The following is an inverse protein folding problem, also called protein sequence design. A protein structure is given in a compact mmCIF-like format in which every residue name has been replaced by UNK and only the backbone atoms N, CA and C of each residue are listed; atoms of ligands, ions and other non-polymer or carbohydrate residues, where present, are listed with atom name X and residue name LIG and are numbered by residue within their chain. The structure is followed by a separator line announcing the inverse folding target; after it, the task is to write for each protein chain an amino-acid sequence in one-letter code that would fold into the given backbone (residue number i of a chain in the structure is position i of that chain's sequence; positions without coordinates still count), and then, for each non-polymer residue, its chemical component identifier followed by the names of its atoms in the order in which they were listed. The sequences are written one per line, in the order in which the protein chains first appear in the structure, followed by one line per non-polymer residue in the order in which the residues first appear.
data_IF_012528263270
#
_entry.id   IF_012528263270
#
_cell.length_a   1.000
_cell.length_b   1.000
_cell.length_c   1.000
_cell.angle_alpha   90.00
_cell.angle_beta   90.00
_cell.angle_gamma   90.00
#
_symmetry.space_group_name_H-M   'P 1'
#
loop_
_entity.id
_entity.type
_entity.pdbx_description
1 polymer ?
#
# COMPACT_ATOMS: atom_id res chain seq x y z
N UNK A 1 -56.17 -16.07 58.20
CA UNK A 1 -55.32 -16.13 56.99
C UNK A 1 -55.62 -15.35 56.06
N UNK A 2 -56.66 -14.26 55.85
CA UNK A 2 -56.78 -13.15 55.37
C UNK A 2 -55.65 -12.31 54.99
N UNK A 3 -55.03 -11.69 56.06
CA UNK A 3 -54.43 -10.65 56.41
C UNK A 3 -52.76 -11.08 55.93
N UNK A 4 -52.63 -12.16 55.80
CA UNK A 4 -51.08 -12.86 55.46
C UNK A 4 -51.25 -12.61 53.58
N UNK A 5 -52.33 -13.06 53.31
CA UNK A 5 -52.51 -13.54 51.69
C UNK A 5 -52.45 -11.95 51.15
N UNK A 6 -52.95 -11.06 51.23
CA UNK A 6 -52.81 -9.20 50.65
C UNK A 6 -50.80 -8.94 51.12
N UNK A 7 -50.31 -9.21 52.01
CA UNK A 7 -49.02 -9.00 52.42
C UNK A 7 -47.81 -9.85 51.10
N UNK A 8 -48.19 -11.01 51.21
CA UNK A 8 -47.75 -11.74 50.12
C UNK A 8 -47.85 -11.00 48.55
N UNK A 9 -49.49 -10.70 48.12
CA UNK A 9 -49.36 -10.36 47.44
C UNK A 9 -48.56 -8.93 46.77
N UNK A 10 -48.71 -8.18 48.20
CA UNK A 10 -48.02 -7.05 47.77
C UNK A 10 -46.83 -6.85 47.76
N UNK A 11 -46.30 -7.83 48.22
CA UNK A 11 -44.66 -8.16 48.39
C UNK A 11 -44.22 -8.61 47.28
N UNK A 12 -45.32 -9.53 46.32
CA UNK A 12 -44.93 -9.92 44.92
C UNK A 12 -45.11 -9.21 43.53
N UNK A 13 -45.53 -7.62 44.09
CA UNK A 13 -46.11 -7.00 43.41
C UNK A 13 -44.72 -5.89 43.03
N UNK A 14 -43.89 -6.08 44.39
CA UNK A 14 -42.51 -4.76 44.56
C UNK A 14 -41.68 -5.44 43.51
N UNK A 15 -41.76 -6.85 43.29
CA UNK A 15 -40.69 -7.74 42.36
C UNK A 15 -40.28 -7.69 40.94
N UNK A 16 -41.75 -7.24 40.10
CA UNK A 16 -41.77 -6.69 39.25
C UNK A 16 -41.06 -5.37 38.68
N UNK A 17 -40.55 -4.87 39.23
CA UNK A 17 -38.99 -3.96 38.44
C UNK A 17 -38.87 -4.16 37.69
N UNK A 18 -39.43 -3.98 36.32
CA UNK A 18 -39.13 -4.54 35.28
C UNK A 18 -37.39 -2.99 35.00
N UNK A 19 -36.18 -3.82 35.38
CA UNK A 19 -35.34 -2.25 35.21
C UNK A 19 -34.91 -2.54 33.30
N UNK A 20 -35.96 -1.44 33.07
CA UNK A 20 -35.74 -0.97 31.78
C UNK A 20 -34.47 -0.68 31.17
N UNK A 21 -33.44 -1.79 30.63
CA UNK A 21 -32.22 -1.68 30.09
C UNK A 21 -32.26 -1.02 28.83
N UNK A 22 -32.32 0.26 29.36
CA UNK A 22 -31.94 1.78 28.64
C UNK A 22 -30.60 0.93 27.68
N UNK A 23 -31.36 1.25 26.62
CA UNK A 23 -30.11 1.03 25.58
C UNK A 23 -28.52 1.75 25.92
N UNK A 24 -27.67 0.96 26.31
CA UNK A 24 -26.11 1.49 26.37
C UNK A 24 -25.93 2.62 25.57
N UNK A 25 -25.21 3.01 25.96
CA UNK A 25 -24.51 4.41 25.10
C UNK A 25 -24.33 3.91 23.71
N UNK A 26 -25.12 4.52 22.76
CA UNK A 26 -24.82 4.45 21.36
C UNK A 26 -23.40 4.61 21.06
N UNK A 27 -22.53 4.59 20.81
CA UNK A 27 -21.60 5.09 20.53
C UNK A 27 -21.56 6.33 19.21
N UNK A 28 -20.30 7.37 19.65
CA UNK A 28 -20.70 8.44 18.14
C UNK A 28 -20.69 7.39 16.33
N UNK A 29 -20.68 8.81 16.15
CA UNK A 29 -20.36 8.00 14.43
C UNK A 29 -19.30 7.12 14.44
N UNK A 30 -19.08 5.97 13.08
CA UNK A 30 -17.85 5.63 12.95
C UNK A 30 -17.17 6.18 12.53
N UNK A 31 -16.00 6.51 13.26
CA UNK A 31 -14.44 6.61 12.41
C UNK A 31 -14.42 6.03 11.01
N UNK A 32 -14.17 7.05 9.87
CA UNK A 32 -14.06 6.46 8.41
C UNK A 32 -12.40 7.28 8.44
N UNK A 33 -11.65 7.82 9.18
CA UNK A 33 -10.58 8.49 8.48
C UNK A 33 -9.59 7.65 8.82
N UNK A 34 -8.56 7.38 8.29
CA UNK A 34 -8.01 5.93 8.46
C UNK A 34 -6.11 6.76 9.09
N UNK A 35 -5.57 5.96 9.37
CA UNK A 35 -4.53 6.97 10.27
C UNK A 35 -3.78 7.72 9.33
N UNK A 36 -2.74 8.93 9.66
CA UNK A 36 -1.95 9.61 9.05
C UNK A 36 -0.89 10.08 9.87
N UNK A 37 -0.24 9.84 8.79
CA UNK A 37 1.31 9.79 8.90
C UNK A 37 1.99 11.07 9.95
N UNK A 38 2.86 11.14 11.08
CA UNK A 38 2.95 12.73 11.00
C UNK A 38 4.30 12.87 11.39
N UNK A 39 4.95 11.52 11.79
CA UNK A 39 6.34 11.74 11.55
C UNK A 39 7.06 10.43 11.13
N UNK A 40 8.19 10.03 10.40
CA UNK A 40 8.95 9.00 10.66
C UNK A 40 10.60 9.28 10.24
N UNK A 41 10.97 8.09 11.02
CA UNK A 41 12.60 7.98 11.34
C UNK A 41 13.54 7.04 11.06
N UNK A 42 13.95 7.28 9.86
CA UNK A 42 14.19 8.05 9.13
C UNK A 42 13.27 8.34 8.33
N UNK A 43 13.73 9.92 7.49
CA UNK A 43 12.56 9.90 6.64
C UNK A 43 11.92 9.36 5.25
N UNK A 44 10.74 9.08 4.59
CA UNK A 44 10.69 8.87 3.71
C UNK A 44 11.37 8.94 2.65
N UNK A 45 12.53 8.64 1.43
CA UNK A 45 13.02 9.04 0.33
C UNK A 45 14.81 9.23 0.79
N UNK A 46 14.95 8.79 1.91
CA UNK A 46 16.07 8.70 2.92
C UNK A 46 17.26 8.31 1.94
N UNK A 47 18.34 8.98 1.45
CA UNK A 47 19.50 8.35 0.99
C UNK A 47 20.76 8.30 1.88
N UNK A 48 21.49 7.25 1.43
CA UNK A 48 22.80 6.76 2.00
C UNK A 48 22.03 5.99 3.42
N UNK A 49 21.17 5.30 3.32
CA UNK A 49 20.49 5.06 4.40
C UNK A 49 21.36 3.72 5.31
N UNK A 50 21.29 3.95 6.42
CA UNK A 50 22.37 2.90 7.36
C UNK A 50 22.09 2.49 8.33
N UNK A 51 20.56 2.79 8.88
CA UNK A 51 19.80 2.40 9.73
C UNK A 51 19.17 0.82 9.54
N UNK A 52 19.06 0.52 11.00
CA UNK A 52 18.80 -1.24 11.03
C UNK A 52 17.57 -1.18 11.25
N UNK A 53 16.91 0.48 11.25
CA UNK A 53 15.34 0.40 11.85
C UNK A 53 14.87 1.71 11.75
N UNK A 54 13.61 1.47 10.88
CA UNK A 54 12.72 2.19 10.75
C UNK A 54 11.32 2.84 11.75
N UNK A 55 11.31 4.12 11.94
CA UNK A 55 10.14 4.12 12.82
C UNK A 55 9.19 5.67 11.79
N UNK A 56 8.10 4.91 12.08
CA UNK A 56 6.80 5.51 11.86
C UNK A 56 5.50 6.03 12.80
N UNK A 57 5.67 6.97 12.87
CA UNK A 57 4.64 7.58 14.12
C UNK A 57 3.02 8.40 13.11
N UNK A 58 2.29 7.89 14.09
CA UNK A 58 0.75 8.37 13.58
C UNK A 58 -0.05 9.02 14.49
N UNK A 59 -0.87 9.82 14.03
CA UNK A 59 -1.77 10.68 14.69
C UNK A 59 -2.61 9.84 15.87
N UNK A 60 -2.67 8.34 15.47
CA UNK A 60 -4.12 7.76 16.26
C UNK A 60 -3.11 6.23 16.49
N UNK A 61 -3.74 5.33 17.46
CA UNK A 61 -3.52 4.03 17.60
C UNK A 61 -3.37 3.46 16.33
N UNK A 62 -2.59 2.32 16.10
CA UNK A 62 -2.50 1.95 14.99
C UNK A 62 -2.58 0.03 15.16
N UNK A 63 -3.04 -0.73 14.50
CA UNK A 63 -2.73 -1.88 14.56
C UNK A 63 -2.29 -2.78 13.05
N UNK A 64 -1.63 -3.70 13.08
CA UNK A 64 -1.37 -4.68 11.54
C UNK A 64 -1.87 -5.34 11.60
N UNK A 65 -2.61 -5.99 10.04
CA UNK A 65 -3.51 -6.63 9.61
C UNK A 65 -2.73 -7.55 8.59
N UNK A 66 -2.94 -8.76 8.78
CA UNK A 66 -1.83 -10.10 8.14
C UNK A 66 -0.67 -9.28 7.11
N UNK A 67 0.53 -9.15 8.14
CA UNK A 67 1.43 -8.66 7.59
C UNK A 67 2.16 -9.30 6.75
N UNK A 68 2.09 -10.47 6.31
CA UNK A 68 2.36 -11.67 5.56
C UNK A 68 1.69 -11.73 3.86
N UNK A 69 0.77 -11.05 3.96
CA UNK A 69 -0.03 -10.79 2.66
C UNK A 69 -0.09 -9.43 2.20
N UNK A 70 -0.12 -8.82 3.15
CA UNK A 70 -0.03 -7.03 2.95
C UNK A 70 0.93 -6.07 2.56
N UNK A 71 2.16 -6.19 3.21
CA UNK A 71 3.46 -6.13 2.91
C UNK A 71 4.18 -7.01 1.86
N UNK A 72 4.67 -6.15 1.42
CA UNK A 72 6.13 -6.18 0.41
C UNK A 72 6.79 -5.92 0.50
N UNK A 73 8.36 -6.17 0.31
CA UNK A 73 9.50 -5.23 0.02
C UNK A 73 10.49 -5.46 -1.11
N UNK A 74 10.64 -4.79 -1.87
CA UNK A 74 11.26 -4.84 -2.89
C UNK A 74 12.60 -3.96 -3.14
N UNK A 75 13.57 -4.74 -3.63
CA UNK A 75 14.09 -5.89 -3.54
C UNK A 75 13.94 -7.17 -2.17
N UNK A 76 13.06 -8.51 -2.41
CA UNK A 76 12.82 -9.00 -1.76
C UNK A 76 13.94 -9.61 -0.47
N UNK A 77 13.60 -9.93 0.35
CA UNK A 77 14.74 -10.12 1.49
C UNK A 77 14.95 -11.65 1.89
N UNK A 78 15.79 -11.93 2.31
CA UNK A 78 16.02 -13.68 2.55
C UNK A 78 15.58 -13.52 3.99
N UNK A 79 15.36 -13.05 4.37
CA UNK A 79 14.82 -12.97 5.77
C UNK A 79 14.14 -11.27 6.03
N UNK A 80 12.92 -12.13 6.26
CA UNK A 80 11.91 -11.09 6.56
C UNK A 80 11.78 -9.62 7.72
N UNK A 81 12.16 -8.86 7.65
CA UNK A 81 12.10 -7.97 8.69
C UNK A 81 11.13 -8.23 9.90
N UNK A 82 11.42 -7.97 10.88
CA UNK A 82 10.38 -7.56 11.95
C UNK A 82 9.52 -6.35 11.87
N UNK A 83 8.11 -6.31 11.39
CA UNK A 83 7.45 -5.27 11.69
C UNK A 83 6.68 -5.62 12.76
N UNK A 84 6.34 -4.32 13.69
CA UNK A 84 5.24 -4.24 14.92
C UNK A 84 4.99 -2.69 15.10
N UNK A 85 3.81 -2.75 15.48
CA UNK A 85 2.71 -1.81 15.74
C UNK A 85 3.04 -1.52 17.68
N UNK A 86 2.76 -0.59 18.27
CA UNK A 86 3.02 -0.49 19.16
C UNK A 86 2.34 1.29 19.54
N UNK A 87 1.46 1.25 20.36
CA UNK A 87 0.34 2.23 20.62
C UNK A 87 0.13 2.78 19.14
N UNK A 88 0.67 4.22 18.79
CA UNK A 88 0.86 5.05 17.47
C UNK A 88 1.91 4.92 16.78
N UNK A 89 3.12 4.40 16.71
CA UNK A 89 4.33 3.44 16.43
C UNK A 89 4.38 2.42 15.34
N UNK A 90 4.64 2.61 14.81
CA UNK A 90 4.85 1.15 13.39
C UNK A 90 6.61 1.26 13.63
N UNK A 91 7.31 0.29 13.96
CA UNK A 91 7.83 0.04 13.90
C UNK A 91 8.98 -1.40 12.61
N UNK A 92 9.93 -1.08 11.76
CA UNK A 92 10.13 -2.15 10.89
C UNK A 92 12.05 -1.77 11.41
N UNK A 93 12.20 -3.67 11.69
CA UNK A 93 13.54 -3.64 11.70
C UNK A 93 14.14 -4.94 10.96
N UNK A 94 15.21 -4.37 10.17
CA UNK A 94 15.96 -5.28 9.05
C UNK A 94 16.57 -6.33 9.71
N UNK A 95 16.34 -7.57 9.60
CA UNK A 95 16.93 -8.83 10.23
C UNK A 95 18.51 -9.31 9.44
N UNK A 96 18.99 -8.57 8.10
CA UNK A 96 19.81 -8.91 7.51
C UNK A 96 20.68 -7.87 6.75
N UNK A 97 21.99 -7.35 6.66
CA UNK A 97 22.32 -6.29 5.55
C UNK A 97 21.71 -6.29 4.19
N UNK A 98 21.50 -4.47 4.35
CA UNK A 98 20.69 -4.36 3.34
C UNK A 98 22.15 -4.49 1.91
N UNK A 99 21.52 -4.67 0.95
CA UNK A 99 22.23 -4.43 -0.54
C UNK A 99 23.04 -3.11 -0.46
N UNK A 100 24.20 -2.51 -0.77
CA UNK A 100 24.71 -1.91 -1.20
C UNK A 100 24.17 -0.70 -2.27
N UNK A 101 24.23 0.29 -2.43
CA UNK A 101 23.64 1.45 -3.96
C UNK A 101 22.50 0.90 -4.34
N UNK A 102 21.36 0.14 -3.72
CA UNK A 102 19.92 -0.31 -3.77
C UNK A 102 18.88 0.72 -3.26
N UNK A 103 17.87 0.94 -4.42
CA UNK A 103 17.03 1.21 -3.81
C UNK A 103 15.58 0.71 -3.19
N UNK A 104 15.22 0.50 -1.26
CA UNK A 104 13.99 -0.26 -1.21
C UNK A 104 12.95 0.28 -1.17
N UNK A 105 12.02 -0.35 -1.25
CA UNK A 105 10.52 0.13 -1.60
C UNK A 105 9.96 -1.08 -0.29
N UNK A 106 8.94 -0.43 0.57
CA UNK A 106 7.95 -1.36 1.63
C UNK A 106 6.85 -0.92 1.05
N UNK A 107 5.86 -1.54 1.01
CA UNK A 107 4.28 -1.61 0.64
C UNK A 107 3.77 -1.97 1.76
N UNK A 108 3.09 -1.21 2.60
CA UNK A 108 2.43 -1.68 3.62
C UNK A 108 0.99 -2.37 3.09
N UNK A 109 0.38 -1.86 1.46
CA UNK A 109 -0.90 -2.48 1.00
C UNK A 109 -1.82 -1.96 2.04
N UNK A 110 -2.59 -2.84 2.72
CA UNK A 110 -3.95 -2.56 3.89
C UNK A 110 -3.19 -3.05 5.14
N UNK A 111 -2.45 -3.22 5.54
CA UNK A 111 -1.53 -3.91 6.46
C UNK A 111 -2.24 -2.34 7.86
N UNK A 112 -1.54 -1.33 7.55
CA UNK A 112 -1.45 -0.51 8.78
C UNK A 112 -3.04 -0.17 8.60
N UNK A 113 -3.88 -0.36 9.64
CA UNK A 113 -5.15 -0.11 10.28
C UNK A 113 -5.50 0.48 11.73
N UNK A 114 -6.34 1.77 11.70
CA UNK A 114 -6.81 2.15 13.15
C UNK A 114 -7.10 1.07 13.99
N UNK A 115 -6.74 1.44 15.08
CA UNK A 115 -6.88 0.43 16.17
C UNK A 115 -8.23 0.19 16.04
N UNK A 116 -9.66 0.71 16.14
CA UNK A 116 -10.80 0.84 16.85
C UNK A 116 -11.73 0.23 15.70
N UNK A 117 -11.66 0.86 14.64
CA UNK A 117 -12.82 0.76 13.32
C UNK A 117 -12.05 -0.55 12.37
N UNK A 118 -10.79 -0.35 12.32
CA UNK A 118 -9.74 -1.11 11.39
C UNK A 118 -10.18 -0.65 10.19
N UNK A 119 -9.91 0.59 10.08
CA UNK A 119 -10.26 1.32 8.70
C UNK A 119 -8.16 1.27 8.28
N UNK A 120 -8.28 0.98 7.12
CA UNK A 120 -7.07 0.48 6.93
C UNK A 120 -6.06 2.15 5.82
N UNK A 121 -4.95 2.44 6.27
CA UNK A 121 -4.19 3.10 5.09
C UNK A 121 -3.74 2.56 4.42
N UNK A 122 -4.48 2.70 3.10
CA UNK A 122 -3.99 2.41 1.75
C UNK A 122 -2.81 3.25 1.35
N UNK A 123 -2.33 2.54 0.02
CA UNK A 123 -1.44 3.04 -0.71
C UNK A 123 -0.03 3.93 -0.03
N UNK A 124 -0.77 3.47 1.37
CA UNK A 124 1.13 4.25 2.05
C UNK A 124 2.73 3.15 1.70
N UNK A 125 3.35 3.92 0.64
CA UNK A 125 4.62 3.42 0.47
C UNK A 125 6.09 4.04 0.91
N UNK A 126 6.63 3.30 1.82
CA UNK A 126 7.91 3.98 2.49
C UNK A 126 9.25 3.52 1.20
N UNK A 127 9.78 4.59 0.62
CA UNK A 127 11.00 3.94 0.04
C UNK A 127 12.25 4.60 0.33
N UNK A 128 13.55 4.02 0.05
CA UNK A 128 14.95 4.90 0.11
C UNK A 128 16.05 4.28 -0.20
N UNK A 129 17.62 4.77 0.03
CA UNK A 129 18.35 3.99 -1.30
C UNK A 129 19.45 4.19 -0.19
N UNK A 130 20.59 2.93 -0.18
CA UNK A 130 21.28 2.78 0.74
C UNK A 130 22.32 3.05 -0.34
N UNK A 131 21.96 3.58 -1.75
CA UNK A 131 23.59 4.43 -2.03
C UNK A 131 22.96 6.15 -2.05
N UNK A 132 22.95 6.91 -2.84
CA UNK A 132 22.94 8.44 -3.42
C UNK A 132 21.88 8.68 -4.23
N UNK A 133 21.36 8.13 -4.72
CA UNK A 133 20.22 7.98 -5.46
C UNK A 133 19.00 7.07 -5.46
N UNK A 134 17.64 7.12 -5.50
CA UNK A 134 16.77 6.63 -5.99
C UNK A 134 16.37 6.66 -6.80
N UNK A 135 16.18 5.19 -6.97
CA UNK A 135 15.10 4.81 -8.79
C UNK A 135 14.53 5.37 -8.90
N UNK A 136 13.44 5.53 -10.25
CA UNK A 136 12.54 6.34 -10.23
C UNK A 136 11.78 6.04 -11.99
N UNK A 137 12.25 4.60 -12.24
CA UNK A 137 11.55 4.51 -13.57
C UNK A 137 10.36 3.07 -13.04
N UNK A 138 9.76 2.77 -13.43
CA UNK A 138 8.57 1.95 -13.77
C UNK A 138 7.91 0.95 -14.64
N UNK A 139 7.77 0.22 -14.46
CA UNK A 139 6.88 -0.63 -14.89
C UNK A 139 5.31 -1.23 -15.04
N UNK A 140 4.74 -0.71 -15.57
CA UNK A 140 3.12 -1.38 -15.26
C UNK A 140 2.26 -1.95 -16.50
N UNK A 141 1.79 -2.94 -16.02
CA UNK A 141 1.10 -3.97 -16.46
C UNK A 141 -0.45 -4.78 -16.39
N UNK A 142 -0.88 -5.64 -17.02
CA UNK A 142 -2.19 -6.39 -16.45
C UNK A 142 -2.05 -7.93 -16.48
N UNK A 143 -2.38 -8.62 -15.63
CA UNK A 143 -2.18 -10.47 -15.64
C UNK A 143 -3.28 -10.43 -16.01
N UNK A 144 -3.57 -11.85 -16.57
CA UNK A 144 -4.66 -12.35 -16.97
C UNK A 144 -4.82 -13.85 -17.13
N UNK A 145 -5.68 -14.47 -16.86
CA UNK A 145 -6.30 -15.84 -16.62
C UNK A 145 -5.60 -16.51 -18.10
N UNK A 146 -5.19 -17.12 -18.53
CA UNK A 146 -4.82 -17.69 -19.93
C UNK A 146 -6.35 -18.34 -20.29
N UNK A 147 -6.71 -19.20 -19.63
CA UNK A 147 -7.83 -19.87 -20.15
C UNK A 147 -9.03 -18.87 -20.34
N UNK A 148 -9.62 -17.94 -19.35
CA UNK A 148 -10.72 -17.34 -19.64
C UNK A 148 -10.32 -15.64 -19.62
N UNK A 149 -9.42 -15.38 -19.58
CA UNK A 149 -9.12 -14.00 -19.79
C UNK A 149 -9.24 -12.89 -18.70
N UNK A 150 -9.59 -13.75 -17.59
CA UNK A 150 -10.32 -12.94 -16.34
C UNK A 150 -8.77 -12.24 -15.58
N UNK A 151 -9.11 -11.01 -14.94
CA UNK A 151 -7.77 -10.36 -14.10
C UNK A 151 -7.05 -11.46 -12.97
N UNK A 152 -6.44 -11.78 -12.59
CA UNK A 152 -5.80 -12.23 -11.44
C UNK A 152 -5.40 -11.24 -9.91
N UNK A 153 -5.87 -11.27 -9.02
CA UNK A 153 -5.67 -10.12 -8.17
C UNK A 153 -4.45 -11.13 -7.29
N UNK A 154 -4.14 -10.33 -6.78
CA UNK A 154 -2.59 -10.76 -5.28
C UNK A 154 -1.52 -11.89 -6.07
N UNK A 155 -1.49 -11.93 -7.77
CA UNK A 155 0.08 -12.56 -7.97
C UNK A 155 1.17 -11.64 -7.95
N UNK A 156 2.43 -12.37 -7.58
CA UNK A 156 3.56 -11.87 -7.68
C UNK A 156 3.97 -11.48 -8.73
N UNK A 157 4.47 -10.63 -9.15
CA UNK A 157 4.81 -10.00 -9.85
C UNK A 157 6.57 -9.33 -9.83
N UNK A 158 7.36 -9.77 -10.75
CA UNK A 158 9.00 -9.97 -10.44
C UNK A 158 9.74 -9.65 -11.83
N UNK A 159 10.81 -8.81 -11.57
CA UNK A 159 11.63 -8.91 -12.73
C UNK A 159 13.49 -10.07 -12.54
N UNK A 160 13.45 -10.10 -13.70
CA UNK A 160 15.20 -10.76 -13.63
C UNK A 160 15.95 -9.76 -14.59
N UNK A 161 17.19 -9.46 -14.35
CA UNK A 161 18.24 -9.40 -15.63
C UNK A 161 18.71 -10.34 -16.01
N UNK A 162 18.73 -11.27 -15.01
CA UNK A 162 19.55 -12.89 -15.61
C UNK A 162 18.78 -13.34 -16.73
N UNK A 163 18.94 -13.63 -18.02
CA UNK A 163 18.44 -14.25 -18.63
C UNK A 163 18.22 -15.79 -19.33
N UNK A 164 18.86 -16.30 -17.95
CA UNK A 164 19.31 -17.87 -18.08
C UNK A 164 17.96 -18.51 -17.43
N UNK A 165 17.05 -19.42 -17.79
CA UNK A 165 15.76 -20.05 -17.66
C UNK A 165 15.91 -20.26 -16.30
N UNK A 166 16.98 -21.11 -15.75
CA UNK A 166 17.31 -21.07 -14.48
C UNK A 166 17.32 -20.20 -13.45
N UNK A 167 17.61 -18.99 -13.59
CA UNK A 167 17.38 -17.95 -12.73
C UNK A 167 16.00 -17.82 -11.91
N UNK A 168 15.08 -18.74 -12.52
CA UNK A 168 13.63 -18.14 -11.94
C UNK A 168 13.55 -19.13 -10.34
N UNK A 169 14.29 -20.23 -10.56
CA UNK A 169 14.13 -21.24 -9.33
C UNK A 169 15.46 -21.22 -8.70
N UNK A 170 16.57 -19.93 -8.94
CA UNK A 170 17.80 -20.22 -7.81
C UNK A 170 18.24 -18.68 -7.89
N UNK A 171 17.39 -17.64 -8.32
CA UNK A 171 17.97 -16.35 -7.95
C UNK A 171 16.84 -15.69 -7.46
N UNK A 172 16.70 -15.15 -7.05
CA UNK A 172 15.84 -13.99 -6.28
C UNK A 172 15.29 -12.85 -7.16
N UNK A 173 14.05 -12.44 -7.15
CA UNK A 173 13.77 -10.95 -8.22
C UNK A 173 14.50 -10.45 -7.58
N UNK A 174 14.89 -9.01 -8.65
CA UNK A 174 15.40 -7.75 -8.59
C UNK A 174 14.18 -7.21 -7.68
N UNK A 175 13.27 -7.12 -8.39
CA UNK A 175 12.20 -6.36 -7.78
C UNK A 175 11.05 -6.99 -7.83
N UNK A 176 10.01 -7.05 -7.13
CA UNK A 176 8.65 -7.13 -6.65
C UNK A 176 7.44 -6.26 -6.97
N UNK A 177 6.64 -6.76 -7.32
CA UNK A 177 4.85 -6.14 -6.53
C UNK A 177 3.84 -7.42 -6.62
N UNK A 178 2.93 -6.60 -6.50
CA UNK A 178 1.58 -7.91 -6.63
C UNK A 178 0.62 -7.03 -6.85
N UNK A 179 -0.70 -7.88 -7.69
CA UNK A 179 -1.29 -7.30 -8.55
C UNK A 179 -2.22 -6.87 -7.68
N UNK A 180 -3.33 -6.20 -8.21
CA UNK A 180 -4.59 -5.59 -7.11
C UNK A 180 -5.57 -6.60 -7.81
N UNK A 181 -6.77 -6.02 -7.15
CA UNK A 181 -8.41 -6.80 -7.21
C UNK A 181 -8.63 -6.78 -8.79
N UNK A 182 -8.24 -6.14 -9.74
CA UNK A 182 -8.07 -6.01 -11.06
C UNK A 182 -7.09 -6.62 -12.11
N UNK A 183 -6.26 -6.99 -11.54
CA UNK A 183 -4.82 -7.80 -11.80
C UNK A 183 -4.01 -6.74 -12.26
N UNK A 184 -4.50 -5.16 -12.26
CA UNK A 184 -2.91 -4.54 -12.78
C UNK A 184 -1.57 -4.43 -11.24
N UNK A 185 -0.83 -3.99 -11.98
CA UNK A 185 0.67 -4.03 -10.87
C UNK A 185 1.43 -2.80 -11.75
N UNK A 186 2.35 -2.05 -11.00
CA UNK A 186 3.63 -1.28 -11.33
C UNK A 186 4.37 -1.74 -10.41
N UNK A 187 5.69 -2.14 -11.02
CA UNK A 187 7.31 -1.88 -10.09
C UNK A 187 7.64 -1.05 -10.43
N UNK A 188 7.50 0.01 -9.04
CA UNK A 188 8.36 1.07 -9.07
C UNK A 188 9.95 0.66 -8.75
N UNK A 189 10.22 2.26 -8.72
CA UNK A 189 11.90 2.31 -7.72
C UNK A 189 12.86 1.10 -8.95
N UNK A 190 12.86 1.73 -10.24
CA UNK A 190 13.86 0.78 -10.98
C UNK A 190 14.90 1.39 -11.71
N UNK A 191 16.03 0.66 -11.94
CA UNK A 191 17.00 1.63 -12.80
C UNK A 191 16.74 1.45 -14.77
N UNK A 192 17.21 2.13 -15.24
CA UNK A 192 17.68 1.69 -16.77
C UNK A 192 17.89 0.68 -16.91
N UNK A 193 17.74 -0.85 -17.66
CA UNK A 193 17.98 -1.60 -17.41
C UNK A 193 17.37 -2.86 -18.32
N UNK A 194 17.61 -3.96 -18.70
CA UNK A 194 16.84 -4.86 -19.64
C UNK A 194 16.49 -6.01 -18.79
N UNK A 195 14.73 -5.96 -18.81
CA UNK A 195 14.74 -7.25 -17.75
C UNK A 195 13.75 -7.86 -18.29
N UNK A 196 13.85 -9.60 -18.11
CA UNK A 196 12.61 -10.83 -17.90
C UNK A 196 11.21 -9.89 -16.66
N UNK A 197 10.50 -9.74 -17.29
CA UNK A 197 9.05 -9.93 -16.16
C UNK A 197 8.29 -11.29 -16.32
N UNK A 198 7.88 -11.69 -15.23
CA UNK A 198 7.44 -12.92 -14.65
C UNK A 198 6.14 -12.76 -13.49
N UNK A 199 5.28 -12.84 -14.08
CA UNK A 199 4.24 -12.79 -12.93
C UNK A 199 4.02 -14.97 -12.47
N UNK A 200 3.93 -14.60 -11.09
CA UNK A 200 4.24 -16.20 -10.07
C UNK A 200 3.08 -16.29 -9.57
N UNK A 201 2.15 -17.25 -9.14
CA UNK A 201 1.54 -17.66 -7.80
C UNK A 201 2.88 -18.65 -7.06
N UNK A 202 3.04 -17.38 -5.79
CA UNK A 202 4.10 -18.02 -5.42
C UNK A 202 3.34 -18.36 -4.13
N UNK A 203 2.86 -19.66 -3.89
CA UNK A 203 2.83 -20.50 -2.75
C UNK A 203 3.56 -20.53 -1.78
N UNK A 204 4.62 -20.74 -1.79
CA UNK A 204 5.63 -21.22 -1.04
C UNK A 204 6.00 -19.94 -0.37
N UNK A 205 5.72 -18.83 -1.21
CA UNK A 205 6.71 -17.45 -0.70
C UNK A 205 7.80 -17.52 0.21
N UNK A 206 8.31 -18.12 -1.33
CA UNK A 206 10.12 -18.05 -1.64
C UNK A 206 10.86 -17.15 -2.23
N UNK A 207 9.83 -16.78 -3.34
CA UNK A 207 10.08 -15.71 -4.13
C UNK A 207 10.92 -16.07 -5.55
N UNK A 208 10.73 -17.70 -5.30
CA UNK A 208 11.53 -18.80 -6.63
C UNK A 208 10.31 -19.38 -7.11
N UNK A 209 10.63 -19.59 -8.37
CA UNK A 209 9.73 -20.86 -9.16
C UNK A 209 9.55 -22.09 -8.54
N UNK A 210 8.82 -22.91 -7.67
CA UNK A 210 8.64 -24.30 -7.86
C UNK A 210 7.75 -24.95 -8.67
N UNK A 211 8.15 -26.03 -9.01
CA UNK A 211 7.19 -27.16 -9.50
C UNK A 211 5.91 -26.80 -9.06
N UNK A 212 4.73 -26.77 -9.72
CA UNK A 212 3.36 -26.80 -9.61
C UNK A 212 2.78 -25.36 -9.41
N UNK A 213 3.62 -24.67 -9.29
CA UNK A 213 3.07 -22.88 -8.76
C UNK A 213 2.92 -22.58 -10.74
N UNK A 214 1.79 -21.85 -10.63
CA UNK A 214 1.54 -21.12 -11.89
C UNK A 214 2.44 -20.15 -11.96
N UNK A 215 3.21 -20.28 -13.84
CA UNK A 215 4.11 -19.06 -13.98
C UNK A 215 3.11 -17.95 -15.07
N UNK A 216 3.18 -17.16 -15.69
CA UNK A 216 3.27 -16.16 -16.92
C UNK A 216 4.76 -15.58 -17.38
N UNK A 217 4.58 -15.02 -18.02
CA UNK A 217 6.16 -14.60 -18.48
C UNK A 217 5.67 -13.25 -19.86
N UNK A 218 6.71 -12.21 -19.78
CA UNK A 218 6.26 -11.59 -21.17
C UNK A 218 7.37 -12.15 -22.76
N UNK A 219 6.56 -12.15 -23.36
CA UNK A 219 7.84 -12.78 -24.70
C UNK A 219 9.39 -12.11 -24.28
N UNK A 220 8.89 -10.70 -24.48
CA UNK A 220 9.73 -9.52 -24.56
C UNK A 220 10.60 -9.11 -24.06
N UNK A 221 11.65 -8.75 -23.91
CA UNK A 221 12.48 -8.42 -22.90
C UNK A 221 11.69 -6.35 -22.64
N UNK A 222 11.65 -5.97 -21.53
CA UNK A 222 11.31 -4.83 -20.44
C UNK A 222 12.20 -3.80 -20.68
N UNK A 223 12.42 -2.92 -21.28
CA UNK A 223 13.49 -1.78 -20.77
C UNK A 223 12.63 -0.55 -20.34
N UNK A 224 12.87 -0.16 -19.23
CA UNK A 224 11.97 1.26 -18.98
C UNK A 224 12.92 2.36 -18.98
N UNK A 225 12.20 3.58 -19.79
CA UNK A 225 13.10 4.81 -20.00
C UNK A 225 11.91 5.42 -19.66
N UNK A 226 13.18 7.11 -20.33
CA UNK A 226 12.07 8.60 -19.82
C UNK A 226 12.24 8.90 -20.99
N UNK A 227 10.63 9.20 -21.20
CA UNK A 227 10.60 9.41 -22.83
C UNK A 227 10.42 11.09 -22.56
N UNK A 228 10.98 12.42 -22.65
CA UNK A 228 11.08 13.59 -22.29
C UNK A 228 9.71 13.92 -23.65
N UNK A 229 8.52 14.09 -23.41
CA UNK A 229 7.38 14.96 -24.80
C UNK A 229 7.62 16.31 -24.07
N UNK A 230 8.11 17.17 -25.19
CA UNK A 230 7.63 18.82 -25.18
C UNK A 230 6.13 18.81 -25.68
N UNK A 231 5.15 19.26 -24.33
CA UNK A 231 4.00 19.47 -25.08
C UNK A 231 3.65 20.59 -24.69
N UNK A 232 3.04 21.54 -26.20
CA UNK A 232 2.97 22.82 -26.14
C UNK A 232 1.82 22.92 -25.47
N UNK A 233 1.43 23.66 -24.28
CA UNK A 233 0.39 24.14 -23.39
C UNK A 233 -0.24 25.42 -24.20
N UNK A 234 -1.15 25.51 -24.88
CA UNK A 234 -1.81 26.88 -25.59
C UNK A 234 -2.78 27.78 -24.21
N UNK A 235 -1.38 28.44 -23.41
CA UNK A 235 -2.54 29.78 -22.50
C UNK A 235 -3.10 30.09 -22.92
N UNK A 236 -4.51 30.64 -23.04
CA UNK A 236 -4.78 31.41 -23.43
C UNK A 236 -5.25 32.33 -22.51
N UNK A 237 -4.88 33.97 -22.82
CA UNK A 237 -4.99 34.82 -22.06
C UNK A 237 -5.81 36.14 -22.00
N UNK A 238 -7.11 36.24 -21.34
CA UNK A 238 -7.97 36.94 -21.89
C UNK A 238 -7.42 38.62 -21.66
N UNK A 239 -7.19 39.27 -22.91
CA UNK A 239 -6.77 40.85 -22.76
C UNK A 239 -7.67 41.55 -22.88
N UNK A 240 -8.40 42.32 -21.16
CA UNK A 240 -9.57 43.36 -21.13
C UNK A 240 -8.78 44.74 -21.81
N UNK A 241 -9.14 45.39 -22.91
CA UNK A 241 -9.01 46.30 -23.76
C UNK A 241 -9.94 47.69 -23.58
N UNK A 242 -9.88 48.62 -23.41
CA UNK A 242 -11.36 49.49 -23.72
C UNK A 242 -11.01 50.26 -24.93
N UNK A 243 -11.91 50.25 -25.85
CA UNK A 243 -11.90 50.36 -26.99
C UNK A 243 -11.89 52.23 -26.52
N UNK A 244 -10.98 53.17 -27.82
CA UNK A 244 -10.61 54.13 -27.40
C UNK A 244 -11.86 55.73 -27.82
N UNK A 245 -12.88 54.62 -28.86
CA UNK A 245 -13.74 56.00 -29.41
C UNK A 245 -15.40 55.30 -28.77
N UNK A 246 -16.05 54.26 -28.51
CA UNK A 246 -16.86 53.89 -27.45
C UNK A 246 -16.96 53.47 -25.88
N UNK A 247 -15.65 53.64 -25.45
CA UNK A 247 -15.25 53.57 -24.19
C UNK A 247 -15.87 51.83 -23.68
N UNK A 248 -16.25 51.16 -24.68
CA UNK A 248 -16.65 49.83 -24.40
C UNK A 248 -15.57 49.10 -23.68
N UNK A 249 -15.73 47.89 -22.86
CA UNK A 249 -15.09 47.26 -22.69
C UNK A 249 -14.72 46.10 -23.88
N UNK A 250 -13.41 45.27 -24.53
CA UNK A 250 -13.14 44.45 -25.61
C UNK A 250 -12.47 43.45 -24.75
N UNK A 251 -12.85 42.10 -25.16
CA UNK A 251 -11.97 41.00 -24.89
C UNK A 251 -11.63 40.41 -25.56
N UNK A 252 -10.15 40.29 -25.69
CA UNK A 252 -9.71 39.69 -26.72
C UNK A 252 -9.13 38.63 -26.52
N UNK A 253 -8.87 37.33 -26.97
CA UNK A 253 -8.82 35.47 -26.61
C UNK A 253 -7.41 35.72 -27.48
N UNK A 254 -6.33 35.77 -26.89
CA UNK A 254 -5.09 35.52 -28.05
C UNK A 254 -4.57 34.11 -27.35
#
# INVERSE_FOLDING_TARGET
MSRYIYIILFSLALLSSCANLGGGPQGGPRDTIPPIVEKESPINGTLNFDAKRIEIHFDEYIQLNDIQKNVLISPPQQKAPEIKAIGKTLSVVFAEELTDSTTYTIDFGSAICDYNEKTPLLEYVYSFSTGDVIDSLAISGRVYDAGNLDPIAGVLVGIHTNSADSALNTIPFVRITRTDDNGYFTIHNMRSGKYRLFALNDISRDYLYQPGEAIAFADSIVEPYIEKREQLDTIWRDTIGIDPETKDTLFTRQ
#
